data_IF_564758703605
#
_entry.id   IF_564758703605
#
_cell.length_a   1.000
_cell.length_b   1.000
_cell.length_c   1.000
_cell.angle_alpha   90.00
_cell.angle_beta   90.00
_cell.angle_gamma   90.00
#
_symmetry.space_group_name_H-M   'P 1'
#
loop_
_entity.id
_entity.type
_entity.pdbx_description
1 polymer ?
#
# COMPACT_ATOMS: atom_id res chain seq x y z
N UNK A 1 -10.10 -8.24 -41.73
CA UNK A 1 -9.15 -7.68 -41.13
C UNK A 1 -8.82 -7.80 -40.05
N UNK A 2 -8.29 -8.54 -38.70
CA UNK A 2 -8.47 -8.31 -37.67
C UNK A 2 -7.83 -7.21 -36.84
N UNK A 3 -8.08 -6.26 -36.11
CA UNK A 3 -7.35 -5.86 -35.05
C UNK A 3 -8.09 -4.84 -34.32
N UNK A 4 -9.11 -5.33 -33.41
CA UNK A 4 -9.74 -4.78 -32.44
C UNK A 4 -8.97 -5.44 -31.04
N UNK A 5 -7.60 -5.40 -30.51
CA UNK A 5 -7.35 -5.60 -29.62
C UNK A 5 -7.56 -4.73 -28.42
N UNK A 6 -9.13 -5.45 -27.93
CA UNK A 6 -9.30 -4.86 -26.38
C UNK A 6 -8.25 -5.05 -25.74
N UNK A 7 -7.40 -3.73 -25.97
CA UNK A 7 -6.75 -3.61 -24.12
C UNK A 7 -7.27 -3.85 -23.08
N UNK A 8 -7.45 -4.95 -22.68
CA UNK A 8 -7.83 -5.34 -20.87
C UNK A 8 -7.33 -3.95 -20.53
N UNK A 9 -8.02 -3.16 -19.93
CA UNK A 9 -7.53 -1.99 -19.12
C UNK A 9 -6.06 -2.93 -18.25
N UNK A 10 -5.12 -2.59 -17.83
CA UNK A 10 -4.52 -3.29 -16.84
C UNK A 10 -4.54 -2.88 -15.36
N UNK A 11 -6.30 -3.34 -15.09
CA UNK A 11 -6.50 -3.32 -13.26
C UNK A 11 -6.86 -4.55 -13.13
N UNK A 12 -6.05 -4.97 -11.83
CA UNK A 12 -5.78 -5.66 -10.77
C UNK A 12 -7.31 -5.91 -10.09
N UNK A 13 -8.46 -5.98 -11.03
CA UNK A 13 -9.67 -6.17 -10.63
C UNK A 13 -10.21 -7.82 -11.45
N UNK A 14 -9.31 -8.38 -11.52
CA UNK A 14 -9.64 -9.96 -11.45
C UNK A 14 -10.16 -10.79 -10.53
N UNK A 15 -11.57 -11.47 -10.60
CA UNK A 15 -11.80 -12.44 -9.62
C UNK A 15 -10.73 -13.51 -9.55
N UNK A 16 -11.17 -14.40 -8.27
CA UNK A 16 -9.97 -14.94 -7.95
C UNK A 16 -9.34 -15.77 -8.98
N UNK A 17 -7.88 -15.64 -9.61
CA UNK A 17 -7.25 -16.69 -10.80
C UNK A 17 -6.33 -17.13 -9.26
N UNK A 18 -6.17 -18.41 -9.52
CA UNK A 18 -4.99 -19.15 -8.92
C UNK A 18 -3.48 -18.38 -9.18
N UNK A 19 -3.24 -17.10 -9.01
CA UNK A 19 -1.97 -16.53 -8.78
C UNK A 19 -1.13 -17.12 -7.62
N UNK A 20 0.02 -16.69 -8.27
CA UNK A 20 1.15 -17.46 -7.29
C UNK A 20 1.74 -16.76 -6.44
N UNK A 21 2.53 -17.11 -5.26
CA UNK A 21 3.15 -15.75 -4.10
C UNK A 21 4.51 -16.71 -3.97
N UNK A 22 5.69 -15.54 -4.06
CA UNK A 22 6.29 -16.46 -3.69
C UNK A 22 7.29 -15.38 -3.06
N UNK A 23 8.91 -15.57 -2.73
CA UNK A 23 9.71 -14.62 -1.54
C UNK A 23 10.82 -14.81 -2.80
N UNK A 24 11.60 -13.86 -2.65
CA UNK A 24 12.88 -13.21 -3.79
C UNK A 24 13.88 -12.28 -2.64
N UNK A 25 14.39 -12.74 -1.94
CA UNK A 25 14.87 -11.77 -0.84
C UNK A 25 13.96 -11.38 0.73
N UNK A 26 14.12 -10.18 0.65
CA UNK A 26 13.36 -9.53 1.58
C UNK A 26 11.91 -9.33 0.57
N UNK A 27 11.41 -9.65 -0.30
CA UNK A 27 10.45 -8.92 -1.03
C UNK A 27 9.42 -10.06 -1.72
N UNK A 28 8.21 -9.71 -1.20
CA UNK A 28 7.13 -10.49 -1.27
C UNK A 28 6.06 -10.40 -2.63
N UNK A 29 6.52 -11.42 -3.24
CA UNK A 29 6.22 -11.40 -5.34
C UNK A 29 4.60 -12.14 -5.44
N UNK A 30 3.65 -11.45 -5.59
CA UNK A 30 2.19 -11.89 -5.98
C UNK A 30 2.11 -11.61 -6.92
N UNK A 31 1.33 -12.57 -8.29
CA UNK A 31 0.94 -12.46 -9.22
C UNK A 31 -0.98 -12.08 -8.71
N UNK A 32 -1.59 -11.48 -9.86
CA UNK A 32 -2.77 -11.21 -9.97
C UNK A 32 -3.58 -12.30 -9.61
N UNK A 33 -4.53 -11.73 -8.67
CA UNK A 33 -5.27 -12.88 -8.08
C UNK A 33 -5.08 -13.82 -7.10
N UNK A 34 -3.52 -13.61 -7.27
CA UNK A 34 -2.59 -14.45 -5.59
C UNK A 34 -3.24 -14.28 -3.94
N UNK A 35 -3.75 -15.41 -3.89
CA UNK A 35 -4.39 -15.60 -2.29
C UNK A 35 -3.29 -15.68 -1.38
N UNK A 36 -2.86 -14.90 -0.27
CA UNK A 36 -1.72 -15.07 0.50
C UNK A 36 -2.09 -16.08 1.69
N UNK A 37 -1.09 -17.46 2.24
CA UNK A 37 -1.42 -17.93 3.30
C UNK A 37 -2.37 -17.13 4.38
N UNK A 38 -3.72 -17.94 5.22
CA UNK A 38 -4.53 -17.41 6.44
C UNK A 38 -2.86 -17.27 7.53
N UNK A 39 -2.13 -16.47 7.01
CA UNK A 39 -1.09 -16.05 8.49
C UNK A 39 -0.86 -14.39 8.11
N UNK A 40 -0.67 -14.35 9.61
CA UNK A 40 -0.21 -12.51 9.59
C UNK A 40 0.71 -12.34 8.90
N UNK A 41 0.94 -11.57 7.59
CA UNK A 41 2.24 -10.99 7.04
C UNK A 41 3.15 -10.20 7.42
N UNK A 42 2.83 -9.85 9.00
CA UNK A 42 3.91 -9.00 9.73
C UNK A 42 4.43 -9.34 11.11
N UNK A 43 4.09 -11.11 11.59
CA UNK A 43 4.60 -11.82 12.71
C UNK A 43 4.40 -13.30 11.97
N UNK A 44 3.60 -14.22 10.79
CA UNK A 44 3.51 -15.13 10.64
C UNK A 44 2.65 -15.83 12.02
N UNK A 45 1.84 -15.38 12.89
CA UNK A 45 1.16 -15.78 13.61
C UNK A 45 -0.20 -16.55 12.71
N UNK A 46 -0.58 -17.60 13.61
CA UNK A 46 -2.12 -17.73 12.70
C UNK A 46 -3.47 -16.73 12.80
N UNK A 47 -3.79 -16.63 11.50
CA UNK A 47 -5.03 -15.88 11.31
C UNK A 47 -6.04 -16.11 11.98
N UNK A 48 -6.44 -15.42 12.98
CA UNK A 48 -7.46 -15.42 13.98
C UNK A 48 -8.46 -14.36 13.48
N UNK A 49 -8.16 -13.88 12.18
CA UNK A 49 -9.85 -12.66 11.91
C UNK A 49 -9.43 -13.14 9.99
N UNK A 50 -10.51 -12.85 9.88
CA UNK A 50 -10.96 -13.20 8.43
C UNK A 50 -9.75 -12.40 7.79
N UNK A 51 -9.88 -13.18 6.03
CA UNK A 51 -8.97 -12.47 5.11
C UNK A 51 -9.99 -11.12 4.90
N UNK A 52 -8.77 -10.46 4.83
CA UNK A 52 -9.69 -9.12 4.09
C UNK A 52 -9.23 -8.71 2.82
N UNK A 53 -9.25 -7.61 1.63
CA UNK A 53 -9.20 -6.92 0.60
C UNK A 53 -8.31 -5.86 1.27
N UNK A 54 -6.88 -5.78 0.53
CA UNK A 54 -6.23 -4.62 0.38
C UNK A 54 -5.88 -4.31 -0.92
N UNK A 55 -6.33 -2.37 -0.96
CA UNK A 55 -6.06 -2.11 -2.74
C UNK A 55 -4.55 -1.27 -2.64
N UNK A 56 -3.69 -1.73 -2.95
CA UNK A 56 -2.47 -0.50 -2.85
C UNK A 56 -1.99 0.02 -3.79
N UNK A 57 -1.40 1.28 -4.03
CA UNK A 57 -1.36 2.26 -4.93
C UNK A 57 -0.36 2.52 -5.28
N UNK A 58 0.60 1.90 -6.45
CA UNK A 58 1.66 2.42 -6.44
C UNK A 58 1.59 3.64 -7.85
N UNK A 59 2.72 4.36 -8.27
CA UNK A 59 3.28 5.75 -8.76
C UNK A 59 4.54 5.17 -9.53
N UNK A 60 4.95 5.24 -10.34
CA UNK A 60 5.93 5.45 -11.26
C UNK A 60 6.82 6.60 -10.78
N UNK A 61 8.35 6.65 -10.35
CA UNK A 61 8.82 7.51 -9.79
C UNK A 61 9.62 8.48 -10.99
N UNK A 62 9.00 7.97 -12.40
CA UNK A 62 9.66 9.16 -13.30
C UNK A 62 8.41 10.29 -12.92
N UNK A 63 7.16 10.11 -12.84
CA UNK A 63 5.96 10.93 -12.40
C UNK A 63 6.33 11.89 -11.60
N UNK A 64 7.71 11.46 -10.97
CA UNK A 64 7.66 13.13 -9.85
C UNK A 64 8.47 14.21 -10.74
N UNK A 65 9.33 13.50 -12.04
CA UNK A 65 10.10 14.29 -12.75
C UNK A 65 9.26 15.61 -13.71
N UNK A 66 7.51 15.59 -13.64
CA UNK A 66 6.72 16.30 -14.15
C UNK A 66 6.64 17.44 -12.81
N UNK A 67 6.49 17.35 -11.85
CA UNK A 67 6.93 17.96 -10.81
C UNK A 67 7.53 19.75 -10.99
N UNK A 68 8.97 19.26 -12.03
CA UNK A 68 9.87 20.08 -12.52
C UNK A 68 9.08 21.65 -13.80
N UNK A 69 8.20 20.55 -14.27
CA UNK A 69 7.18 21.41 -15.39
C UNK A 69 5.95 21.83 -14.54
N UNK A 70 5.25 21.88 -13.60
CA UNK A 70 4.54 22.50 -12.67
C UNK A 70 3.73 21.43 -12.15
N UNK A 71 2.56 21.74 -11.50
CA UNK A 71 1.91 20.99 -10.41
C UNK A 71 0.67 20.43 -11.38
N UNK A 72 0.19 21.31 -12.29
CA UNK A 72 -0.68 20.50 -13.03
C UNK A 72 -0.33 18.98 -14.04
N UNK A 73 0.85 19.72 -14.71
CA UNK A 73 0.98 18.06 -15.58
C UNK A 73 1.22 16.85 -14.68
N UNK A 74 1.80 17.30 -13.00
CA UNK A 74 2.40 16.43 -12.41
C UNK A 74 1.00 15.25 -11.62
N UNK A 75 0.17 15.75 -11.73
CA UNK A 75 -1.93 15.39 -11.24
C UNK A 75 -2.25 14.88 -12.63
N UNK A 76 -2.10 15.46 -13.81
CA UNK A 76 -2.15 14.54 -15.13
C UNK A 76 -2.24 13.12 -15.00
N UNK A 77 -0.49 13.88 -15.02
CA UNK A 77 0.34 12.11 -14.92
C UNK A 77 0.37 11.07 -13.75
N UNK A 78 -0.21 12.23 -12.77
CA UNK A 78 -0.24 10.88 -11.27
C UNK A 78 -1.64 10.19 -11.50
N UNK A 79 -2.32 11.00 -12.10
CA UNK A 79 -4.02 10.47 -12.09
C UNK A 79 -3.77 9.65 -13.16
N UNK A 80 -3.58 9.41 -14.69
CA UNK A 80 -3.39 9.05 -15.60
C UNK A 80 -2.38 7.32 -15.57
N UNK A 81 -1.52 7.97 -14.62
CA UNK A 81 -0.15 6.42 -14.46
C UNK A 81 -0.25 5.58 -13.11
N UNK A 82 -1.62 5.68 -12.55
CA UNK A 82 -1.49 5.23 -11.34
C UNK A 82 -1.71 4.00 -11.77
N UNK A 83 -0.84 2.88 -10.90
CA UNK A 83 -1.41 1.60 -11.33
C UNK A 83 -1.80 0.93 -9.97
N UNK A 84 -2.66 0.03 -9.88
CA UNK A 84 -3.80 -0.27 -8.65
C UNK A 84 -3.51 -1.98 -8.20
N UNK A 85 -2.71 -2.45 -7.63
CA UNK A 85 -2.91 -4.16 -7.41
C UNK A 85 -3.77 -4.52 -5.97
N UNK A 86 -4.56 -5.37 -5.71
CA UNK A 86 -5.41 -5.46 -4.74
C UNK A 86 -4.67 -7.34 -4.83
N UNK A 87 -4.74 -7.43 -3.56
CA UNK A 87 -4.69 -8.96 -2.78
C UNK A 87 -5.23 -8.88 -1.32
N UNK A 88 -5.64 -10.41 -1.30
CA UNK A 88 -6.34 -10.81 -0.42
C UNK A 88 -4.83 -11.27 0.93
N UNK A 89 -5.35 -10.18 2.18
CA UNK A 89 -4.36 -10.62 3.06
C UNK A 89 -4.91 -10.92 4.73
N UNK A 90 -4.27 -11.66 5.77
CA UNK A 90 -4.63 -11.62 6.95
C UNK A 90 -3.93 -10.82 8.04
N UNK A 91 -4.26 -10.30 9.31
CA UNK A 91 -3.39 -10.00 9.93
C UNK A 91 -3.47 -10.52 11.31
N UNK A 92 -3.07 -10.81 12.12
CA UNK A 92 -3.51 -10.80 13.58
C UNK A 92 -4.02 -9.65 14.65
N UNK A 93 -4.62 -9.93 15.23
CA UNK A 93 -5.61 -8.96 16.27
C UNK A 93 -4.81 -8.28 16.65
N UNK A 94 -3.68 -8.56 17.14
CA UNK A 94 -2.80 -7.41 17.76
C UNK A 94 -2.26 -6.14 16.46
N UNK A 95 -1.91 -7.08 15.55
CA UNK A 95 -1.54 -6.08 14.54
C UNK A 95 -2.57 -5.00 13.77
N UNK A 96 -3.94 -5.85 13.65
CA UNK A 96 -4.54 -4.75 13.12
C UNK A 96 -5.47 -3.93 14.34
N UNK A 97 -5.24 -4.05 15.60
CA UNK A 97 -5.30 -3.23 16.62
C UNK A 97 -4.18 -1.93 16.69
N UNK A 98 -2.88 -2.31 16.36
CA UNK A 98 -1.90 -1.23 16.13
C UNK A 98 -2.60 -0.56 15.09
N UNK A 99 -2.36 -1.02 13.72
CA UNK A 99 -3.13 -0.13 12.81
C UNK A 99 -4.54 1.16 12.83
N UNK A 100 -5.44 0.13 13.33
CA UNK A 100 -6.66 0.83 13.85
C UNK A 100 -6.10 2.53 15.12
N UNK A 101 -5.56 2.06 15.78
CA UNK A 101 -4.35 2.95 16.83
C UNK A 101 -3.70 4.08 15.92
N UNK A 102 -3.47 3.75 14.70
CA UNK A 102 -2.67 5.18 14.27
C UNK A 102 -3.80 5.49 13.15
N UNK A 103 -4.88 4.90 12.78
CA UNK A 103 -5.42 5.37 11.34
C UNK A 103 -6.26 6.41 12.61
N UNK A 104 -6.43 6.03 14.38
CA UNK A 104 -7.49 6.99 15.17
C UNK A 104 -6.31 7.97 15.40
N UNK A 105 -5.38 7.61 15.51
CA UNK A 105 -4.51 9.19 15.69
C UNK A 105 -4.26 9.92 14.31
N UNK A 106 -4.80 9.43 13.33
CA UNK A 106 -4.36 10.67 11.98
C UNK A 106 -6.15 10.79 12.31
N UNK A 107 -7.02 10.68 12.41
CA UNK A 107 -8.10 10.96 12.75
C UNK A 107 -8.28 12.03 13.53
N UNK A 108 -7.90 12.03 14.31
CA UNK A 108 -7.76 12.80 15.78
C UNK A 108 -6.41 14.26 15.64
N UNK A 109 -5.68 13.55 14.62
CA UNK A 109 -5.27 15.48 14.07
C UNK A 109 -6.10 16.66 13.91
N UNK A 110 -7.09 16.43 13.17
CA UNK A 110 -8.45 17.69 12.94
C UNK A 110 -8.09 18.07 14.38
N UNK A 111 -8.95 17.51 15.08
CA UNK A 111 -8.88 17.98 16.71
C UNK A 111 -8.29 18.86 16.79
N UNK A 112 -6.96 18.12 17.15
CA UNK A 112 -5.59 18.71 17.00
C UNK A 112 -4.91 20.17 16.81
N UNK A 113 -5.73 20.38 14.86
CA UNK A 113 -5.86 21.39 14.59
C UNK A 113 -6.28 22.54 15.26
N UNK A 114 -7.93 22.13 15.25
CA UNK A 114 -8.90 22.85 15.57
C UNK A 114 -8.67 23.36 17.17
N UNK A 115 -8.05 22.64 18.21
CA UNK A 115 -7.69 23.16 19.47
C UNK A 115 -6.78 24.23 19.57
N UNK A 116 -5.22 23.81 18.57
CA UNK A 116 -4.47 24.66 18.46
C UNK A 116 -5.24 26.54 17.74
N UNK A 117 -5.49 25.93 16.67
CA UNK A 117 -6.11 27.29 16.20
C UNK A 117 -6.61 27.97 16.82
N UNK A 118 -7.87 27.65 17.85
CA UNK A 118 -8.55 28.41 18.59
C UNK A 118 -8.16 28.42 20.46
N UNK A 119 -7.12 27.53 20.62
CA UNK A 119 -6.98 28.09 21.94
C UNK A 119 -5.74 28.75 22.28
N UNK A 120 -4.84 29.13 21.38
CA UNK A 120 -3.50 29.34 21.30
C UNK A 120 -3.54 30.49 21.25
N UNK A 121 -3.02 31.60 22.48
CA UNK A 121 -3.00 33.25 22.31
C UNK A 121 -1.71 33.31 21.68
N UNK A 122 -1.59 33.31 19.88
CA UNK A 122 -0.26 33.44 19.87
C UNK A 122 -0.70 33.45 17.75
N UNK A 123 0.22 34.34 17.50
CA UNK A 123 -0.32 35.01 15.61
C UNK A 123 0.27 33.55 14.62
N UNK A 124 1.14 33.01 16.05
CA UNK A 124 1.35 31.68 14.82
C UNK A 124 0.56 30.23 15.10
N UNK A 125 -0.39 30.42 15.99
CA UNK A 125 -1.53 29.14 16.54
C UNK A 125 -1.73 28.41 15.12
N UNK A 126 -2.43 29.18 13.86
CA UNK A 126 -2.44 28.31 12.78
C UNK A 126 -1.53 27.29 11.98
N UNK A 127 -0.31 28.04 12.14
CA UNK A 127 0.75 27.58 11.88
C UNK A 127 1.49 25.82 12.55
N UNK A 128 1.56 26.44 13.97
CA UNK A 128 1.36 24.93 14.67
C UNK A 128 0.87 24.28 14.59
N UNK A 129 -0.72 24.43 14.67
CA UNK A 129 -1.79 23.76 14.55
C UNK A 129 -1.56 22.61 13.29
N UNK A 130 -1.16 23.14 12.09
CA UNK A 130 -1.24 23.25 10.81
C UNK A 130 0.31 21.77 10.95
N UNK A 131 0.94 22.01 11.54
CA UNK A 131 2.39 21.42 12.21
C UNK A 131 2.31 19.98 12.37
N UNK A 132 1.35 20.42 13.63
CA UNK A 132 0.75 19.15 14.55
C UNK A 132 0.19 18.47 13.86
N UNK A 133 -0.60 18.83 12.93
CA UNK A 133 -1.82 18.00 12.28
C UNK A 133 -1.11 17.43 10.92
N UNK A 134 0.36 17.71 10.48
CA UNK A 134 0.69 17.11 9.16
C UNK A 134 1.41 15.68 10.09
N UNK A 135 2.22 16.29 11.61
CA UNK A 135 2.82 15.16 11.73
C UNK A 135 2.51 13.80 12.39
N UNK A 136 1.42 14.07 12.95
CA UNK A 136 0.42 13.13 12.89
C UNK A 136 -0.64 11.88 11.77
N UNK A 137 -0.65 12.84 10.65
CA UNK A 137 -1.21 12.39 9.33
C UNK A 137 -0.12 11.53 8.89
N UNK A 138 1.31 11.58 9.18
CA UNK A 138 2.39 11.31 8.85
C UNK A 138 2.51 10.06 9.37
N UNK A 139 2.80 10.11 10.99
CA UNK A 139 3.11 8.71 11.57
C UNK A 139 1.74 8.05 10.96
N UNK A 140 0.49 8.68 11.29
CA UNK A 140 -0.46 7.60 11.21
C UNK A 140 -0.49 7.10 9.73
N UNK A 141 0.04 7.90 8.94
CA UNK A 141 -0.09 7.70 7.84
C UNK A 141 1.18 6.20 7.18
N UNK A 142 2.30 5.92 8.48
CA UNK A 142 3.65 5.45 7.98
C UNK A 142 3.11 4.49 9.02
N UNK A 143 2.41 4.43 10.33
CA UNK A 143 2.33 2.97 10.91
C UNK A 143 0.88 2.32 10.48
N UNK A 144 0.09 3.00 9.80
CA UNK A 144 -1.10 2.34 9.19
C UNK A 144 -0.53 1.34 7.86
N UNK A 145 0.87 1.52 7.56
CA UNK A 145 0.99 0.93 6.23
C UNK A 145 1.19 -0.73 6.73
N UNK A 146 0.49 -1.73 6.12
CA UNK A 146 0.76 -2.77 6.13
C UNK A 146 1.51 -3.58 5.08
N UNK A 147 1.98 -3.15 4.18
CA UNK A 147 2.96 -3.53 3.11
C UNK A 147 3.33 -2.36 2.04
N UNK A 148 4.70 -2.50 2.08
CA UNK A 148 4.88 -1.10 0.53
C UNK A 148 5.13 -1.89 -0.82
N UNK A 149 4.16 -1.21 -1.61
CA UNK A 149 4.27 -1.98 -2.96
C UNK A 149 5.43 -0.92 -3.29
N UNK A 150 6.42 -1.73 -3.94
CA UNK A 150 7.83 -1.63 -4.25
C UNK A 150 7.90 -1.10 -5.75
N UNK A 151 7.16 -2.47 -6.58
CA UNK A 151 7.15 -2.23 -7.97
C UNK A 151 5.57 -2.37 -8.43
N UNK A 152 5.12 -2.58 -9.35
CA UNK A 152 3.58 -3.28 -9.65
C UNK A 152 3.48 -3.10 -11.20
N UNK A 153 3.46 -4.26 -11.73
CA UNK A 153 3.83 -4.34 -13.15
C UNK A 153 2.35 -5.45 -13.41
N UNK A 154 2.43 -5.30 -15.00
CA UNK A 154 0.87 -6.04 -15.58
C UNK A 154 0.50 -7.12 -14.79
N UNK A 155 1.79 -8.30 -14.46
CA UNK A 155 1.74 -9.60 -14.23
C UNK A 155 2.23 -9.84 -13.10
N UNK A 156 2.85 -9.30 -12.18
CA UNK A 156 2.81 -9.37 -11.14
C UNK A 156 3.18 -7.63 -9.75
N UNK A 157 3.48 -7.88 -8.75
CA UNK A 157 3.45 -7.06 -7.33
C UNK A 157 4.24 -7.28 -6.59
N UNK A 158 5.01 -6.71 -6.34
CA UNK A 158 6.51 -6.50 -5.35
C UNK A 158 5.92 -6.01 -4.35
N UNK A 159 6.29 -6.29 -2.83
CA UNK A 159 6.15 -5.82 -1.68
C UNK A 159 6.97 -6.08 -0.95
N UNK A 160 7.43 -4.79 -0.11
CA UNK A 160 8.30 -4.75 1.21
C UNK A 160 7.06 -4.94 2.77
N UNK A 161 8.45 -5.70 3.22
CA UNK A 161 7.75 -5.53 5.00
C UNK A 161 6.97 -6.60 5.45
N UNK A 162 6.99 -7.87 4.75
CA UNK A 162 6.41 -8.60 5.34
C UNK A 162 7.63 -9.27 6.46
N UNK A 163 7.53 -10.13 7.15
CA UNK A 163 8.33 -10.80 8.13
C UNK A 163 9.12 -11.93 7.29
N UNK A 164 10.42 -12.50 7.86
CA UNK A 164 11.20 -13.25 6.98
C UNK A 164 10.55 -14.70 7.62
N UNK A 165 9.88 -14.84 8.91
CA UNK A 165 9.34 -16.23 8.88
C UNK A 165 7.59 -16.31 7.65
N UNK A 166 6.85 -15.11 7.69
CA UNK A 166 6.18 -15.68 6.72
C UNK A 166 6.58 -15.70 5.74
N UNK A 167 7.65 -14.95 4.81
CA UNK A 167 8.32 -15.12 3.51
C UNK A 167 9.24 -16.52 2.84
N UNK A 168 9.60 -16.92 4.94
CA UNK A 168 10.10 -18.49 4.70
C UNK A 168 9.17 -19.42 4.46
N UNK A 169 8.34 -19.28 4.85
CA UNK A 169 7.00 -20.33 4.68
C UNK A 169 6.60 -20.71 3.24
N UNK A 170 6.45 -19.33 1.82
CA UNK A 170 6.04 -19.29 0.91
C UNK A 170 6.96 -20.44 -0.39
N UNK A 171 5.53 -20.83 -0.93
CA UNK A 171 6.19 -21.46 -2.35
C UNK A 171 7.63 -21.05 -3.12
N UNK A 172 8.85 -22.13 -3.49
CA UNK A 172 9.49 -21.43 -3.72
C UNK A 172 9.09 -21.11 -5.56
N UNK A 173 10.31 -19.86 -5.90
CA UNK A 173 9.29 -19.14 -6.66
C UNK A 173 9.76 -20.14 -8.40
N UNK A 174 8.17 -19.85 -9.03
CA UNK A 174 7.59 -20.20 -10.37
C UNK A 174 9.17 -20.37 -11.55
N UNK A 175 9.14 -21.49 -12.22
CA UNK A 175 10.08 -21.76 -13.25
C UNK A 175 9.98 -20.31 -14.51
N UNK A 176 9.24 -19.29 -14.67
CA UNK A 176 8.99 -18.70 -15.39
C UNK A 176 9.70 -17.03 -14.63
N UNK A 177 9.60 -17.29 -13.49
CA UNK A 177 10.54 -16.47 -12.38
C UNK A 177 12.02 -16.54 -12.91
N UNK A 178 12.47 -17.47 -12.41
CA UNK A 178 13.75 -17.75 -12.67
C UNK A 178 15.14 -17.38 -13.85
N UNK A 179 13.86 -16.84 -15.03
CA UNK A 179 14.96 -16.63 -16.16
C UNK A 179 15.02 -15.04 -16.19
N UNK A 180 14.57 -14.54 -15.56
CA UNK A 180 14.70 -12.97 -15.48
C UNK A 180 15.64 -12.03 -15.18
#
# INVERSE_FOLDING_TARGET
MSNDAFREPPSLYLPPANGDVWREGDVLVCTAGANLPPRCVKCNAPADMPPRRYIFHWHHPVIYAALLLGVLPYVILAIALRKRSAHVLTLCAQHERRRARFVAVAMASVLALLVCGLSLDSQFRWVIGAGVMAAMLLIGRLGSRVLSPTQVDHAQARYLGACDAFLSDLPPPPQASRQR
#
